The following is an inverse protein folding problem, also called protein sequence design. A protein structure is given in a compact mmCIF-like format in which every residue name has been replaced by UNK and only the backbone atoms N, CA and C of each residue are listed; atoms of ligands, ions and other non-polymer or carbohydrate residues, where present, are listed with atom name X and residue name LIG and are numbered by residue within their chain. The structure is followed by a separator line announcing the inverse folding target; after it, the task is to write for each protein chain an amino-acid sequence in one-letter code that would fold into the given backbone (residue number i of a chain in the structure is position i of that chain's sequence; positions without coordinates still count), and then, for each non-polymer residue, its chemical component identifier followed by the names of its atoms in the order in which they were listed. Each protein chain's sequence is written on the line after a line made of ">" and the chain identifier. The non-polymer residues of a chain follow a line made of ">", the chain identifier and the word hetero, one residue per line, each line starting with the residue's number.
data_IF_183141193926
#
_entry.id   IF_183141193926
#
_cell.length_a   1.000
_cell.length_b   1.000
_cell.length_c   1.000
_cell.angle_alpha   90.00
_cell.angle_beta   90.00
_cell.angle_gamma   90.00
#
_symmetry.space_group_name_H-M   'P 1'
#
loop_
_entity.id
_entity.type
_entity.pdbx_description
1 polymer ?
#
# COMPACT_ATOMS: atom_id res chain seq x y z
N UNK A 1 9.38 89.50 29.61
CA UNK A 1 10.87 90.38 30.32
C UNK A 1 10.54 89.61 31.49
N UNK A 2 11.33 89.20 32.58
CA UNK A 2 11.66 89.02 33.69
C UNK A 2 10.74 88.73 34.77
N UNK A 3 11.18 87.60 35.35
CA UNK A 3 11.72 86.59 36.94
C UNK A 3 10.27 87.25 38.27
N UNK A 4 9.59 85.97 38.72
CA UNK A 4 10.53 85.60 39.74
C UNK A 4 9.70 86.00 41.09
N UNK A 5 9.84 85.94 42.22
CA UNK A 5 9.84 85.73 43.34
C UNK A 5 8.40 85.34 44.36
N UNK A 6 8.99 84.18 45.33
CA UNK A 6 8.51 84.27 46.73
C UNK A 6 7.46 84.81 47.08
N UNK A 7 6.47 84.44 47.39
CA UNK A 7 6.70 84.07 49.15
C UNK A 7 5.40 83.41 49.82
N UNK A 8 5.86 82.40 50.49
CA UNK A 8 4.83 82.15 51.48
C UNK A 8 3.91 82.55 52.59
N UNK A 9 2.98 81.41 52.95
CA UNK A 9 2.29 81.68 53.82
C UNK A 9 0.91 82.71 54.47
N UNK A 10 0.03 82.00 54.53
CA UNK A 10 -1.34 82.86 54.82
C UNK A 10 -2.30 81.69 55.86
N UNK A 11 -1.94 80.49 56.21
CA UNK A 11 -2.43 79.31 57.00
C UNK A 11 -3.73 79.85 57.79
N UNK A 12 -4.81 79.85 57.77
CA UNK A 12 -5.66 79.55 58.85
C UNK A 12 -6.56 78.65 59.00
N UNK A 13 -6.20 78.02 60.09
CA UNK A 13 -6.68 76.48 60.65
C UNK A 13 -8.28 76.99 61.35
N UNK A 14 -9.07 75.79 61.03
CA UNK A 14 -9.50 75.41 62.52
C UNK A 14 -10.64 73.87 62.65
N UNK A 15 -10.98 72.66 63.26
CA UNK A 15 -9.99 71.79 63.56
C UNK A 15 -10.33 70.52 63.60
N UNK A 16 -9.21 69.41 64.31
CA UNK A 16 -9.16 68.76 65.35
C UNK A 16 -9.57 66.63 64.65
N UNK A 17 -8.49 67.11 65.16
CA UNK A 17 -8.41 64.84 65.89
C UNK A 17 -8.32 63.75 64.49
N UNK A 18 -7.40 62.60 65.50
CA UNK A 18 -6.70 61.34 65.38
C UNK A 18 -5.26 61.52 64.67
N UNK A 19 -4.44 61.08 65.17
CA UNK A 19 -4.15 59.27 65.19
C UNK A 19 -3.54 58.34 66.52
N UNK A 20 -3.71 57.63 66.28
CA UNK A 20 -3.13 56.37 66.91
C UNK A 20 -3.88 55.13 66.85
N UNK A 21 -4.92 55.22 67.03
CA UNK A 21 -5.91 53.88 67.37
C UNK A 21 -5.79 53.47 65.36
N UNK A 22 -5.21 53.76 64.11
CA UNK A 22 -5.32 53.17 63.36
C UNK A 22 -4.05 52.06 63.37
N UNK A 23 -3.28 52.36 63.40
CA UNK A 23 -1.53 51.65 63.54
C UNK A 23 -1.91 50.14 64.26
N UNK A 24 -2.33 49.58 64.81
CA UNK A 24 -2.71 48.79 65.86
C UNK A 24 -3.60 47.56 65.02
N UNK A 25 -4.63 47.60 64.83
CA UNK A 25 -5.27 46.96 63.62
C UNK A 25 -4.79 46.39 62.28
N UNK A 26 -4.13 47.21 61.35
CA UNK A 26 -3.64 46.79 60.14
C UNK A 26 -2.08 45.34 60.43
N UNK A 27 -1.02 45.78 61.61
CA UNK A 27 -1.09 44.21 61.87
C UNK A 27 -1.54 42.82 62.39
N UNK A 28 -2.59 43.40 63.05
CA UNK A 28 -3.06 42.07 63.52
C UNK A 28 -4.23 40.84 61.94
N UNK A 29 -4.46 41.87 60.78
CA UNK A 29 -4.80 40.95 59.30
C UNK A 29 -3.35 40.91 58.44
N UNK A 30 -2.62 41.28 58.94
CA UNK A 30 -0.98 40.28 58.04
C UNK A 30 -0.77 39.52 58.63
N UNK A 31 -1.22 38.77 59.69
CA UNK A 31 -0.80 37.45 60.46
C UNK A 31 -1.72 35.98 60.23
N UNK A 32 -3.11 36.27 59.43
CA UNK A 32 -3.86 35.09 59.11
C UNK A 32 -3.94 34.99 58.06
N UNK A 33 -3.21 35.39 56.66
CA UNK A 33 -3.04 34.97 55.61
C UNK A 33 -2.24 34.03 54.89
N UNK A 34 -1.47 33.32 56.16
CA UNK A 34 -0.66 32.21 55.60
C UNK A 34 -1.23 31.02 55.70
N UNK A 35 -2.62 30.66 55.77
CA UNK A 35 -3.07 29.40 55.83
C UNK A 35 -4.11 28.81 54.72
N UNK A 36 -4.30 29.72 53.59
CA UNK A 36 -5.68 29.44 52.82
C UNK A 36 -4.34 29.04 51.29
N UNK A 37 -3.61 28.81 51.25
CA UNK A 37 -2.86 28.25 49.63
C UNK A 37 -2.21 26.77 50.19
N UNK A 38 -3.09 25.50 50.90
CA UNK A 38 -2.65 24.48 50.06
C UNK A 38 -3.26 23.78 48.62
N UNK A 39 -2.54 23.52 47.87
CA UNK A 39 -3.37 22.52 46.76
C UNK A 39 -4.57 21.91 46.92
N UNK A 40 -5.46 22.30 45.84
CA UNK A 40 -6.60 21.57 46.07
C UNK A 40 -6.21 20.49 45.60
N UNK A 41 -6.97 18.62 46.31
CA UNK A 41 -7.20 17.81 45.98
C UNK A 41 -7.34 17.82 44.37
N UNK A 42 -8.46 18.13 44.12
CA UNK A 42 -9.48 17.92 42.83
C UNK A 42 -8.54 18.92 41.70
N UNK A 43 -7.91 19.80 41.82
CA UNK A 43 -7.23 20.83 40.74
C UNK A 43 -5.72 20.03 40.80
N UNK A 44 -4.85 19.36 41.49
CA UNK A 44 -3.84 18.44 40.72
C UNK A 44 -4.32 17.00 40.06
N UNK A 45 -5.61 16.84 40.56
CA UNK A 45 -6.27 15.72 39.77
C UNK A 45 -6.46 16.20 38.38
N UNK A 46 -7.07 17.29 38.16
CA UNK A 46 -7.64 17.87 36.95
C UNK A 46 -5.84 18.40 36.24
N UNK A 47 -4.86 19.04 36.97
CA UNK A 47 -3.81 19.31 35.70
C UNK A 47 -3.05 17.88 35.49
N UNK A 48 -3.00 16.81 36.46
CA UNK A 48 -2.44 14.91 36.18
C UNK A 48 -3.67 14.75 34.68
N UNK A 49 -4.58 14.82 34.83
CA UNK A 49 -5.66 14.37 33.44
C UNK A 49 -5.12 15.09 32.81
N UNK A 50 -4.85 16.38 32.41
CA UNK A 50 -4.72 16.87 31.11
C UNK A 50 -3.28 16.84 30.87
N UNK A 51 -2.36 16.70 31.55
CA UNK A 51 -0.73 16.31 31.61
C UNK A 51 -0.80 14.85 30.80
N UNK A 52 -1.38 14.34 31.48
CA UNK A 52 -1.44 12.44 30.96
C UNK A 52 -2.12 12.52 29.51
N UNK A 53 -2.99 13.41 29.39
CA UNK A 53 -3.91 13.16 28.15
C UNK A 53 -2.96 13.72 27.24
N UNK A 54 -2.22 15.04 27.35
CA UNK A 54 -1.46 15.92 26.21
C UNK A 54 -0.19 14.88 26.21
N UNK A 55 0.21 13.89 27.17
CA UNK A 55 1.36 12.91 27.09
C UNK A 55 1.08 11.87 26.15
N UNK A 56 -0.41 10.96 26.49
CA UNK A 56 -0.67 10.29 26.27
C UNK A 56 -1.22 10.44 24.21
N UNK A 57 -1.87 11.99 23.99
CA UNK A 57 -1.88 12.24 23.09
C UNK A 57 -0.69 12.64 21.89
N UNK A 58 0.56 13.19 22.48
CA UNK A 58 1.55 13.28 21.76
C UNK A 58 2.44 11.38 21.69
N UNK A 59 2.35 10.58 22.57
CA UNK A 59 3.08 9.74 22.58
C UNK A 59 2.20 8.03 21.61
N UNK A 60 0.61 8.15 21.37
CA UNK A 60 -0.75 8.03 20.97
C UNK A 60 -1.73 8.50 20.12
N UNK A 61 -1.13 9.72 18.99
CA UNK A 61 -2.30 10.89 18.46
C UNK A 61 -3.08 9.60 18.53
N UNK A 62 -4.53 10.19 18.40
CA UNK A 62 -5.95 9.68 18.22
C UNK A 62 -5.81 9.69 16.35
N UNK A 63 -5.57 8.21 15.85
CA UNK A 63 -5.54 8.09 14.87
C UNK A 63 -7.20 8.97 13.95
N UNK A 64 -6.66 10.02 12.95
CA UNK A 64 -7.50 10.88 12.50
C UNK A 64 -7.39 10.12 10.84
N UNK A 65 -8.65 9.66 10.71
CA UNK A 65 -9.00 9.04 9.28
C UNK A 65 -9.71 10.26 8.43
N UNK A 66 -8.46 11.00 7.35
CA UNK A 66 -9.06 12.06 6.58
C UNK A 66 -9.62 11.06 5.37
N UNK A 67 -10.99 11.07 5.78
CA UNK A 67 -11.87 10.49 4.47
C UNK A 67 -11.64 11.59 3.24
N UNK A 68 -11.02 12.66 2.88
CA UNK A 68 -10.53 13.45 1.96
C UNK A 68 -9.17 13.18 1.37
N UNK A 69 -8.36 12.23 2.07
CA UNK A 69 -6.71 12.29 1.61
C UNK A 69 -7.03 10.89 0.53
N UNK A 70 -8.40 10.82 -0.12
CA UNK A 70 -8.59 9.92 -1.36
C UNK A 70 -8.61 10.63 -2.23
N UNK A 71 -7.76 11.48 -2.21
CA UNK A 71 -7.24 12.34 -4.10
C UNK A 71 -5.86 11.88 -4.23
N UNK A 72 -5.72 11.28 -5.54
CA UNK A 72 -4.07 10.81 -5.67
C UNK A 72 -3.26 11.94 -6.18
N UNK A 73 -2.60 12.51 -5.85
CA UNK A 73 -1.85 13.31 -6.23
C UNK A 73 -1.11 13.21 -7.38
N UNK A 74 -1.02 12.43 -7.62
CA UNK A 74 -0.57 11.45 -9.02
C UNK A 74 -1.42 10.98 -10.06
N UNK A 75 -1.79 11.81 -10.81
CA UNK A 75 -3.21 11.41 -11.96
C UNK A 75 -2.74 9.94 -13.05
N UNK A 76 -1.53 9.85 -13.09
CA UNK A 76 -1.12 8.94 -13.93
C UNK A 76 -0.92 7.70 -12.62
N UNK A 77 -0.79 7.83 -11.76
CA UNK A 77 -1.11 6.60 -10.39
C UNK A 77 -2.46 6.23 -10.57
N UNK A 78 -3.25 7.01 -10.38
CA UNK A 78 -4.30 6.98 -10.26
C UNK A 78 -5.10 6.66 -11.35
N UNK A 79 -5.00 6.75 -12.38
CA UNK A 79 -5.62 6.05 -13.74
C UNK A 79 -4.87 4.54 -13.87
N UNK A 80 -3.52 4.22 -13.76
CA UNK A 80 -2.98 2.82 -13.45
C UNK A 80 -3.87 2.17 -12.52
N UNK A 81 -4.11 2.66 -11.36
CA UNK A 81 -5.06 2.17 -10.22
C UNK A 81 -6.26 1.39 -10.42
N UNK A 82 -7.23 2.60 -11.15
CA UNK A 82 -8.66 2.17 -11.28
C UNK A 82 -8.80 0.82 -12.62
N UNK A 83 -7.46 0.49 -12.85
CA UNK A 83 -7.00 -0.21 -14.35
C UNK A 83 -7.02 -1.38 -13.69
N UNK A 84 -5.68 -1.47 -12.94
CA UNK A 84 -5.45 -2.66 -13.03
C UNK A 84 -5.56 -3.13 -11.28
N UNK A 85 -6.45 -2.70 -10.39
CA UNK A 85 -6.88 -2.93 -9.03
C UNK A 85 -7.69 -3.89 -9.36
N UNK A 86 -8.63 -4.15 -9.86
CA UNK A 86 -9.50 -5.39 -9.61
C UNK A 86 -8.86 -6.47 -10.76
N UNK A 87 -8.16 -6.41 -11.09
CA UNK A 87 -7.59 -7.68 -12.33
C UNK A 87 -6.58 -7.82 -11.43
N UNK A 88 -5.80 -7.14 -10.17
CA UNK A 88 -4.79 -7.67 -9.61
C UNK A 88 -5.42 -8.47 -8.45
N UNK A 89 -6.17 -7.58 -7.85
CA UNK A 89 -7.01 -8.63 -6.83
C UNK A 89 -7.22 -9.75 -7.05
N UNK A 90 -8.20 -9.89 -8.42
CA UNK A 90 -8.29 -11.54 -8.71
C UNK A 90 -7.20 -12.63 -8.64
N UNK A 91 -6.02 -12.17 -9.05
CA UNK A 91 -4.52 -12.74 -9.54
C UNK A 91 -4.57 -13.44 -7.77
N UNK A 92 -4.25 -12.33 -6.85
CA UNK A 92 -3.36 -12.04 -5.93
C UNK A 92 -4.91 -13.08 -4.97
N UNK A 93 -6.24 -13.52 -4.67
CA UNK A 93 -7.00 -14.11 -4.55
C UNK A 93 -6.65 -15.65 -4.79
N UNK A 94 -6.38 -15.98 -5.94
CA UNK A 94 -6.16 -17.16 -6.69
C UNK A 94 -4.75 -17.49 -5.86
N UNK A 95 -3.78 -16.91 -6.00
CA UNK A 95 -2.50 -16.79 -5.64
C UNK A 95 -2.62 -17.64 -4.06
N UNK A 96 -3.29 -16.58 -3.67
CA UNK A 96 -3.16 -16.75 -2.03
C UNK A 96 -4.01 -18.34 -1.44
N UNK A 97 -4.76 -18.20 -2.25
CA UNK A 97 -5.40 -19.87 -2.56
C UNK A 97 -5.00 -20.94 -2.49
N UNK A 98 -3.99 -21.20 -3.77
CA UNK A 98 -2.98 -21.89 -4.25
C UNK A 98 -1.56 -22.12 -3.40
N UNK A 99 -1.50 -21.26 -2.97
CA UNK A 99 -0.23 -21.18 -1.74
C UNK A 99 -0.63 -21.25 -0.03
N UNK A 100 -1.98 -21.34 0.00
CA UNK A 100 -2.38 -22.05 1.52
C UNK A 100 -1.34 -23.32 2.08
N UNK A 101 -1.77 -23.77 0.95
CA UNK A 101 -0.86 -25.33 1.07
C UNK A 101 -0.22 -25.77 0.41
N UNK A 102 0.73 -26.62 0.93
CA UNK A 102 2.14 -26.97 0.74
C UNK A 102 1.68 -28.85 0.68
N UNK A 103 0.61 -29.23 0.52
CA UNK A 103 0.49 -30.69 0.41
C UNK A 103 -0.26 -31.19 -0.59
N UNK A 104 -0.35 -32.19 -1.12
CA UNK A 104 -0.46 -33.09 -2.34
C UNK A 104 -2.25 -32.96 -2.32
N UNK A 105 -2.83 -32.06 -2.99
CA UNK A 105 -4.37 -31.53 -3.02
C UNK A 105 -5.35 -32.95 -3.61
N UNK A 106 -6.37 -32.64 -2.88
CA UNK A 106 -7.50 -33.64 -2.66
C UNK A 106 -8.15 -33.41 -3.79
N UNK A 107 -9.32 -34.06 -4.30
CA UNK A 107 -10.38 -34.00 -5.30
C UNK A 107 -11.21 -33.03 -5.12
N UNK A 108 -11.28 -33.31 -3.92
CA UNK A 108 -12.55 -32.04 -2.97
C UNK A 108 -11.65 -30.66 -3.58
N UNK A 109 -10.26 -30.06 -2.95
CA UNK A 109 -9.83 -29.18 -3.03
C UNK A 109 -9.79 -28.73 -4.31
N UNK A 110 -9.14 -29.70 -5.37
CA UNK A 110 -9.41 -29.17 -6.74
C UNK A 110 -10.40 -28.64 -7.34
N UNK A 111 -12.03 -29.33 -6.75
CA UNK A 111 -13.07 -29.49 -7.07
C UNK A 111 -13.78 -28.22 -7.01
N UNK A 112 -12.97 -27.69 -5.79
CA UNK A 112 -13.42 -25.55 -4.95
C UNK A 112 -12.77 -25.23 -5.84
N UNK A 113 -11.18 -25.27 -5.87
CA UNK A 113 -10.44 -24.32 -6.57
C UNK A 113 -11.07 -23.99 -8.15
N UNK A 114 -11.43 -24.93 -8.91
CA UNK A 114 -12.37 -24.65 -10.07
C UNK A 114 -13.64 -24.15 -9.93
N UNK A 115 -14.44 -24.09 -8.50
CA UNK A 115 -15.41 -23.78 -8.55
C UNK A 115 -15.71 -22.05 -7.90
N UNK A 116 -14.66 -22.15 -7.31
CA UNK A 116 -14.03 -20.39 -6.74
C UNK A 116 -13.56 -19.49 -7.36
N UNK A 117 -12.51 -20.20 -8.39
CA UNK A 117 -12.18 -19.16 -10.05
C UNK A 117 -12.10 -19.87 -10.97
N UNK A 118 -13.34 -19.72 -11.83
CA UNK A 118 -14.46 -20.22 -12.66
C UNK A 118 -13.78 -19.40 -14.00
N UNK A 119 -12.74 -18.80 -13.61
CA UNK A 119 -12.21 -18.23 -15.20
C UNK A 119 -11.00 -18.72 -15.46
N UNK A 120 -10.31 -19.93 -14.25
CA UNK A 120 -8.89 -20.74 -14.69
C UNK A 120 -9.16 -21.58 -15.88
N UNK A 121 -8.48 -22.12 -16.35
CA UNK A 121 -8.44 -23.03 -17.58
C UNK A 121 -7.73 -24.63 -16.56
N UNK A 122 -7.36 -24.47 -15.90
CA UNK A 122 -7.14 -25.89 -14.81
C UNK A 122 -6.73 -26.13 -13.69
N UNK A 123 -6.31 -27.17 -13.27
CA UNK A 123 -5.46 -27.51 -12.21
C UNK A 123 -4.50 -29.06 -12.77
N UNK A 124 -3.60 -28.73 -12.64
CA UNK A 124 -2.80 -30.29 -13.03
C UNK A 124 -2.00 -30.58 -11.51
N UNK A 125 -1.70 -32.29 -11.38
CA UNK A 125 -0.86 -32.42 -10.17
C UNK A 125 -0.02 -33.35 -10.69
N UNK A 126 1.42 -32.70 -9.94
CA UNK A 126 2.16 -33.83 -10.78
C UNK A 126 3.33 -34.50 -9.40
N UNK A 127 4.17 -35.40 -9.67
CA UNK A 127 4.85 -36.50 -9.09
C UNK A 127 5.95 -35.75 -8.55
N UNK A 128 7.11 -35.99 -7.80
CA UNK A 128 8.64 -35.47 -8.13
C UNK A 128 9.20 -35.71 -9.41
N UNK A 129 8.92 -36.82 -10.04
CA UNK A 129 9.60 -37.07 -11.87
C UNK A 129 8.94 -36.03 -12.43
N UNK A 130 7.92 -35.44 -12.39
CA UNK A 130 7.19 -34.70 -13.53
C UNK A 130 5.98 -35.34 -14.22
N UNK A 131 5.80 -36.19 -13.89
CA UNK A 131 5.03 -37.13 -14.10
C UNK A 131 3.35 -36.41 -13.71
N UNK A 132 2.58 -36.08 -14.58
CA UNK A 132 0.42 -35.82 -14.37
C UNK A 132 -0.01 -37.08 -13.83
N UNK A 133 -0.20 -37.01 -12.29
CA UNK A 133 -0.80 -37.95 -11.68
C UNK A 133 -2.25 -37.55 -11.95
N UNK A 134 -2.73 -36.19 -11.72
CA UNK A 134 -4.14 -35.47 -12.15
C UNK A 134 -4.08 -34.36 -12.86
N UNK A 135 -5.40 -34.20 -13.41
CA UNK A 135 -5.87 -32.78 -14.21
C UNK A 135 -6.86 -32.74 -14.28
N UNK A 136 -7.39 -31.58 -13.73
CA UNK A 136 -8.54 -30.73 -14.24
C UNK A 136 -8.77 -29.83 -15.11
N UNK A 137 -9.70 -29.72 -15.99
CA UNK A 137 -10.36 -30.92 -16.85
C UNK A 137 -9.58 -31.68 -17.59
N UNK A 138 -9.98 -33.08 -17.07
CA UNK A 138 -9.01 -34.33 -17.75
C UNK A 138 -8.15 -33.88 -19.35
N UNK A 139 -9.44 -33.73 -20.15
CA UNK A 139 -8.85 -33.36 -21.49
C UNK A 139 -8.61 -31.57 -21.38
N UNK A 140 -7.65 -31.06 -21.65
CA UNK A 140 -7.12 -29.30 -21.77
C UNK A 140 -7.16 -28.84 -22.92
N UNK A 141 -8.15 -28.00 -23.37
CA UNK A 141 -8.18 -27.21 -24.28
C UNK A 141 -7.09 -26.78 -24.91
N UNK A 142 -6.12 -26.36 -24.47
CA UNK A 142 -4.46 -25.93 -24.18
C UNK A 142 -3.70 -27.04 -24.05
N UNK A 143 -2.90 -27.47 -25.09
CA UNK A 143 -2.32 -28.62 -24.81
C UNK A 143 -0.64 -27.84 -24.59
N UNK A 144 0.67 -28.23 -23.68
CA UNK A 144 1.51 -27.80 -23.61
C UNK A 144 2.13 -27.70 -25.19
N UNK A 145 2.85 -26.36 -25.57
CA UNK A 145 3.56 -26.58 -26.76
C UNK A 145 4.99 -27.24 -26.41
N UNK A 146 5.83 -27.01 -25.29
CA UNK A 146 7.01 -27.61 -25.28
C UNK A 146 6.37 -27.97 -23.49
N UNK A 147 7.37 -28.93 -22.51
CA UNK A 147 7.26 -29.60 -21.30
C UNK A 147 7.89 -28.33 -20.63
N UNK A 148 6.99 -28.27 -19.45
CA UNK A 148 7.10 -27.40 -18.58
C UNK A 148 8.18 -27.51 -17.57
N UNK A 149 9.01 -26.36 -17.04
CA UNK A 149 9.90 -26.16 -16.49
C UNK A 149 9.54 -25.23 -15.42
N UNK A 150 9.56 -26.24 -14.18
CA UNK A 150 9.27 -25.37 -13.07
C UNK A 150 10.93 -25.08 -12.29
N UNK A 151 11.44 -24.09 -11.95
CA UNK A 151 12.37 -23.89 -11.37
C UNK A 151 12.02 -23.46 -9.75
N UNK A 152 12.62 -24.45 -8.51
CA UNK A 152 12.77 -23.70 -7.18
C UNK A 152 13.87 -23.33 -6.88
N UNK A 153 13.97 -22.15 -5.96
CA UNK A 153 15.60 -21.76 -5.17
C UNK A 153 15.54 -23.02 -3.50
N UNK A 154 16.23 -23.43 -3.28
CA UNK A 154 16.38 -24.12 -1.96
C UNK A 154 15.65 -23.03 -0.80
N UNK A 155 14.50 -23.10 0.16
CA UNK A 155 14.21 -22.60 0.79
C UNK A 155 12.76 -21.11 0.40
N UNK A 156 12.38 -21.27 -1.03
CA UNK A 156 11.40 -21.17 -1.13
C UNK A 156 10.95 -21.97 -0.98
N UNK A 157 9.02 -21.70 -0.80
CA UNK A 157 8.35 -22.22 -1.38
C UNK A 157 7.05 -22.22 -2.45
N UNK A 158 7.35 -21.09 -3.25
CA UNK A 158 6.85 -20.67 -4.24
C UNK A 158 7.95 -20.98 -5.49
N UNK A 159 7.37 -21.77 -6.35
CA UNK A 159 8.03 -22.05 -7.80
C UNK A 159 7.83 -20.81 -9.22
N UNK A 160 9.26 -20.69 -9.90
CA UNK A 160 8.48 -20.04 -10.87
C UNK A 160 7.19 -20.28 -11.98
N UNK A 161 6.89 -19.28 -12.05
CA UNK A 161 5.26 -18.72 -13.03
C UNK A 161 6.31 -19.25 -14.40
N UNK A 162 5.65 -19.98 -15.02
CA UNK A 162 5.67 -20.59 -16.44
C UNK A 162 4.43 -20.21 -17.35
N UNK A 163 4.81 -19.55 -18.69
CA UNK A 163 4.24 -19.16 -19.89
C UNK A 163 4.55 -19.89 -21.04
N UNK A 164 3.16 -20.24 -21.11
CA UNK A 164 3.11 -21.02 -22.71
C UNK A 164 2.51 -20.55 -23.50
N UNK A 165 3.15 -20.08 -24.53
CA UNK A 165 2.24 -19.60 -25.84
C UNK A 165 2.08 -20.56 -26.94
N UNK A 166 1.09 -21.03 -26.77
CA UNK A 166 0.17 -22.19 -27.43
C UNK A 166 -0.66 -21.39 -28.47
N UNK A 167 -0.90 -21.96 -29.79
CA UNK A 167 -1.38 -21.35 -31.09
C UNK A 167 -2.90 -21.08 -30.58
N UNK A 168 -3.40 -21.58 -29.30
CA UNK A 168 -4.65 -20.87 -29.13
C UNK A 168 -4.41 -19.63 -28.36
N UNK A 169 -3.41 -19.24 -28.28
CA UNK A 169 -2.81 -18.13 -27.02
C UNK A 169 -1.83 -18.49 -25.64
N UNK A 170 -1.73 -17.42 -25.13
CA UNK A 170 -0.96 -17.64 -23.91
C UNK A 170 -1.58 -18.30 -22.51
N UNK A 171 -0.82 -19.29 -21.87
CA UNK A 171 -1.32 -19.98 -20.65
C UNK A 171 -0.34 -19.76 -19.54
N UNK A 172 -0.58 -19.33 -18.62
CA UNK A 172 0.08 -18.87 -17.55
C UNK A 172 0.08 -20.20 -16.46
N UNK A 173 1.28 -20.92 -15.67
CA UNK A 173 1.43 -22.00 -14.99
C UNK A 173 2.00 -21.72 -14.16
N UNK A 174 1.19 -21.19 -12.62
CA UNK A 174 2.23 -21.44 -11.20
C UNK A 174 1.60 -22.28 -9.97
N UNK A 175 2.16 -22.28 -9.11
CA UNK A 175 2.01 -23.61 -8.51
C UNK A 175 2.65 -23.68 -6.96
N UNK A 176 2.44 -24.35 -6.23
CA UNK A 176 3.51 -25.01 -4.88
C UNK A 176 3.77 -26.34 -5.09
N UNK A 177 5.38 -26.90 -4.61
CA UNK A 177 5.59 -27.34 -4.75
C UNK A 177 4.82 -28.24 -2.98
N UNK A 178 4.66 -29.81 -3.45
CA UNK A 178 3.43 -30.96 -2.87
C UNK A 178 5.03 -31.18 -1.93
N UNK A 179 5.12 -31.48 -0.38
CA UNK A 179 5.58 -32.10 0.27
C UNK A 179 4.98 -33.10 1.60
N UNK A 180 5.69 -34.25 1.97
CA UNK A 180 5.26 -35.11 2.98
C UNK A 180 6.24 -35.08 3.67
N UNK A 181 6.30 -34.28 4.67
CA UNK A 181 7.19 -34.32 6.11
C UNK A 181 8.35 -33.18 5.52
N UNK A 182 9.01 -33.75 4.76
CA UNK A 182 10.52 -32.90 4.88
C UNK A 182 11.30 -33.30 3.33
N UNK A 183 9.53 -33.93 2.76
CA UNK A 183 10.32 -34.97 1.24
C UNK A 183 9.28 -34.56 0.18
N UNK A 184 9.86 -33.78 -0.98
CA UNK A 184 9.36 -33.30 -1.83
C UNK A 184 8.84 -34.28 -2.92
N UNK A 185 7.64 -34.03 -3.01
CA UNK A 185 6.94 -35.20 -3.90
C UNK A 185 6.26 -35.06 -4.79
N UNK A 186 6.25 -33.54 -5.65
CA UNK A 186 5.83 -33.24 -6.66
C UNK A 186 4.92 -31.94 -6.10
N UNK A 187 4.31 -31.61 -7.53
CA UNK A 187 3.98 -30.01 -7.51
C UNK A 187 2.56 -29.67 -7.84
N UNK A 188 1.51 -28.96 -7.40
CA UNK A 188 0.31 -28.51 -7.78
C UNK A 188 0.24 -27.26 -8.75
N UNK A 189 -0.36 -27.40 -9.84
CA UNK A 189 0.19 -26.15 -10.21
C UNK A 189 -1.37 -25.57 -11.13
N UNK A 190 -1.60 -24.60 -11.04
CA UNK A 190 -2.87 -23.72 -11.40
C UNK A 190 -2.42 -23.16 -13.22
N UNK A 191 -3.35 -23.22 -13.87
CA UNK A 191 -3.11 -23.02 -15.34
C UNK A 191 -4.41 -21.32 -15.68
N UNK A 192 -4.04 -20.69 -16.35
CA UNK A 192 -5.12 -19.56 -17.03
C UNK A 192 -4.76 -19.25 -18.14
N UNK A 193 -5.57 -18.58 -19.10
CA UNK A 193 -4.94 -17.77 -20.00
C UNK A 193 -4.87 -16.01 -19.46
N UNK A 194 -4.43 -15.08 -19.83
CA UNK A 194 -4.11 -14.18 -18.75
C UNK A 194 -4.73 -12.72 -19.47
N UNK A 195 -5.16 -13.26 -20.98
CA UNK A 195 -6.00 -12.76 -22.10
C UNK A 195 -7.50 -12.49 -20.64
N UNK A 196 -8.08 -13.32 -20.01
CA UNK A 196 -9.27 -13.23 -19.15
C UNK A 196 -8.92 -12.12 -18.26
N UNK A 197 -7.98 -11.96 -17.91
CA UNK A 197 -7.75 -10.56 -16.28
C UNK A 197 -8.52 -9.67 -17.23
N UNK A 198 -8.59 -9.43 -18.51
CA UNK A 198 -8.59 -7.93 -19.03
C UNK A 198 -10.30 -7.99 -18.95
N UNK A 199 -10.92 -9.33 -18.67
CA UNK A 199 -12.57 -8.95 -18.51
C UNK A 199 -13.13 -8.70 -17.02
N UNK A 200 -11.75 -8.43 -16.01
CA UNK A 200 -12.21 -7.71 -14.70
C UNK A 200 -11.65 -5.78 -14.79
N UNK A 201 -11.54 -6.19 -15.59
CA UNK A 201 -10.76 -4.25 -15.96
C UNK A 201 -11.89 -3.57 -16.54
N UNK A 202 -12.15 -1.88 -15.63
CA UNK A 202 -13.08 -1.74 -16.77
C UNK A 202 -13.10 -1.13 -17.13
N UNK A 203 -11.98 -0.54 -18.06
CA UNK A 203 -11.32 -0.46 -19.52
C UNK A 203 -10.24 -0.96 -19.91
N UNK A 204 -10.47 -2.53 -20.21
CA UNK A 204 -9.52 -3.22 -20.65
C UNK A 204 -8.74 -2.77 -22.23
N UNK A 205 -9.10 -2.05 -22.89
CA UNK A 205 -7.94 -1.49 -24.05
C UNK A 205 -7.40 -0.47 -23.60
N UNK A 206 -7.51 0.02 -22.34
CA UNK A 206 -6.49 0.84 -21.48
C UNK A 206 -5.11 0.60 -21.05
N UNK A 207 -5.23 -0.90 -20.76
CA UNK A 207 -4.17 -1.47 -19.65
C UNK A 207 -3.96 -2.84 -20.39
N UNK A 208 -2.31 -2.71 -20.91
CA UNK A 208 -1.36 -3.92 -21.41
C UNK A 208 -0.96 -4.21 -19.71
N UNK A 209 -0.55 -6.04 -20.26
CA UNK A 209 0.40 -6.18 -19.50
C UNK A 209 1.87 -6.97 -19.97
N UNK A 210 2.67 -6.37 -19.84
CA UNK A 210 3.93 -7.00 -20.51
C UNK A 210 4.41 -8.80 -19.68
N UNK A 211 4.81 -9.26 -20.57
CA UNK A 211 5.84 -10.68 -20.05
C UNK A 211 7.01 -10.23 -20.12
N UNK A 212 7.45 -10.03 -19.29
CA UNK A 212 9.12 -9.71 -20.02
C UNK A 212 10.52 -10.14 -20.02
N UNK A 213 9.98 -11.39 -19.35
CA UNK A 213 10.92 -12.86 -20.14
C UNK A 213 10.27 -13.20 -21.56
N UNK A 214 9.27 -13.27 -21.81
CA UNK A 214 8.65 -13.27 -23.48
C UNK A 214 9.02 -12.56 -24.55
N UNK A 215 9.15 -11.19 -23.76
CA UNK A 215 9.22 -9.92 -24.20
C UNK A 215 7.63 -10.11 -25.02
N UNK A 216 6.58 -10.19 -24.74
CA UNK A 216 5.72 -10.42 -24.90
C UNK A 216 4.24 -9.53 -24.63
N UNK A 217 3.79 -8.98 -25.34
CA UNK A 217 2.64 -8.18 -24.68
C UNK A 217 1.10 -8.76 -24.69
N UNK A 218 0.25 -8.76 -23.54
CA UNK A 218 -0.74 -9.10 -23.38
C UNK A 218 -1.74 -7.87 -23.64
N UNK A 219 -2.90 -8.15 -24.07
CA UNK A 219 -3.78 -7.13 -24.45
C UNK A 219 -5.34 -7.72 -24.11
N UNK A 220 -6.69 -6.60 -24.19
CA UNK A 220 -8.00 -7.31 -23.97
C UNK A 220 -8.38 -7.77 -25.55
N UNK A 221 -7.82 -7.36 -27.15
CA UNK A 221 -8.12 -7.28 -28.19
C UNK A 221 -6.76 -8.04 -29.03
N UNK A 222 -7.22 -8.53 -30.18
CA UNK A 222 -6.49 -8.28 -31.54
C UNK A 222 -5.12 -7.41 -32.34
N UNK A 223 -6.08 -6.00 -32.21
CA UNK A 223 -5.38 -4.79 -32.60
C UNK A 223 -4.89 -4.12 -31.26
N UNK A 224 -3.77 -4.66 -31.42
CA UNK A 224 -2.12 -3.46 -30.27
C UNK A 224 -1.90 -2.51 -31.31
N UNK A 225 -1.74 -1.13 -30.76
CA UNK A 225 -1.55 0.02 -30.77
C UNK A 225 0.27 0.07 -31.12
N UNK A 226 0.77 0.11 -32.08
CA UNK A 226 2.22 0.22 -31.70
C UNK A 226 3.09 1.11 -30.88
N UNK A 227 2.15 2.03 -30.14
CA UNK A 227 2.94 2.44 -29.32
C UNK A 227 3.03 1.69 -28.12
N UNK A 228 1.99 1.12 -27.60
CA UNK A 228 2.09 0.12 -26.84
C UNK A 228 2.84 -1.50 -27.14
N UNK A 229 2.84 -2.09 -28.07
CA UNK A 229 3.47 -2.48 -28.68
C UNK A 229 5.27 -2.56 -28.08
N UNK A 230 6.06 -1.29 -28.42
CA UNK A 230 6.87 -1.23 -28.23
C UNK A 230 7.65 -1.23 -26.31
N UNK A 231 6.43 -0.80 -25.93
CA UNK A 231 6.99 -1.63 -24.25
C UNK A 231 7.72 -3.10 -24.72
N UNK A 232 7.11 -3.71 -25.34
CA UNK A 232 7.91 -5.13 -25.18
C UNK A 232 9.04 -5.10 -25.52
N UNK A 233 9.89 -4.06 -26.03
CA UNK A 233 11.71 -3.64 -26.45
C UNK A 233 12.06 -3.17 -25.14
N UNK A 234 11.75 -2.63 -24.39
CA UNK A 234 12.32 -2.27 -23.57
C UNK A 234 12.91 -3.70 -22.55
N UNK A 235 13.98 -3.34 -22.10
CA UNK A 235 14.91 -4.47 -21.50
C UNK A 235 14.69 -3.96 -19.83
N UNK A 236 13.43 -4.51 -19.51
CA UNK A 236 12.56 -4.85 -18.42
C UNK A 236 13.42 -5.16 -16.92
N UNK A 237 14.41 -6.21 -17.47
CA UNK A 237 15.25 -7.09 -16.87
C UNK A 237 16.19 -5.59 -15.81
N UNK A 238 16.50 -4.73 -16.32
CA UNK A 238 17.57 -3.63 -15.98
C UNK A 238 16.59 -2.53 -15.25
N UNK A 239 15.94 -2.28 -15.78
CA UNK A 239 14.20 -1.12 -15.42
C UNK A 239 13.87 -1.90 -13.66
N UNK A 240 13.95 -3.04 -13.91
CA UNK A 240 13.14 -4.12 -12.57
C UNK A 240 14.58 -4.47 -11.24
N UNK A 241 15.72 -4.13 -11.71
CA UNK A 241 16.71 -4.06 -10.61
C UNK A 241 16.29 -2.69 -9.69
N UNK A 242 16.22 -1.67 -10.27
CA UNK A 242 16.42 0.05 -9.49
C UNK A 242 14.52 0.45 -9.31
N UNK A 243 13.91 -0.32 -9.78
CA UNK A 243 12.36 0.39 -9.52
C UNK A 243 11.22 -0.73 -9.80
N UNK A 244 10.31 -0.82 -8.97
CA UNK A 244 9.33 -1.49 -9.40
C UNK A 244 7.87 -1.11 -10.08
N UNK A 245 8.36 0.48 -9.95
CA UNK A 245 7.02 1.22 -11.11
C UNK A 245 7.46 2.47 -11.30
N UNK A 246 7.00 3.02 -12.46
CA UNK A 246 6.85 4.71 -12.58
C UNK A 246 6.72 5.07 -14.56
N UNK A 247 7.14 6.20 -14.55
CA UNK A 247 6.68 6.11 -16.17
C UNK A 247 7.73 5.96 -17.12
N UNK A 248 7.47 5.81 -18.08
CA UNK A 248 8.89 5.07 -19.46
C UNK A 248 7.90 5.90 -20.67
N UNK A 249 8.84 6.20 -21.43
CA UNK A 249 8.58 7.00 -23.17
C UNK A 249 8.80 5.40 -23.72
N UNK A 250 7.91 5.04 -24.48
CA UNK A 250 7.83 4.26 -25.53
C UNK A 250 7.09 4.84 -26.88
N UNK A 251 7.46 4.40 -27.37
CA UNK A 251 6.53 4.33 -29.13
C UNK A 251 6.38 5.75 -29.32
N UNK A 252 6.90 6.77 -28.81
CA UNK A 252 6.25 8.34 -28.75
C UNK A 252 4.99 8.38 -27.99
N UNK A 253 4.79 7.61 -27.00
CA UNK A 253 3.85 8.26 -25.90
C UNK A 253 4.98 7.77 -24.22
N UNK A 254 4.14 8.43 -23.47
CA UNK A 254 4.18 8.03 -21.85
C UNK A 254 3.53 7.16 -21.38
N UNK A 255 4.12 5.80 -20.87
CA UNK A 255 3.49 4.92 -20.41
C UNK A 255 3.76 5.16 -18.90
N UNK A 256 2.84 4.85 -17.92
CA UNK A 256 2.86 4.71 -16.65
C UNK A 256 2.61 3.43 -16.08
N UNK A 257 3.78 2.88 -15.08
CA UNK A 257 3.73 1.55 -14.81
C UNK A 257 3.86 0.78 -13.66
N UNK A 258 3.50 -0.89 -13.60
CA UNK A 258 4.05 -1.47 -12.38
C UNK A 258 4.05 -2.25 -12.25
N UNK A 259 4.93 -2.96 -11.72
CA UNK A 259 5.42 -4.40 -11.88
C UNK A 259 4.82 -4.96 -10.49
N UNK A 260 3.93 -6.42 -11.02
CA UNK A 260 3.05 -6.80 -10.19
C UNK A 260 3.35 -8.66 -10.10
N UNK A 261 3.91 -9.54 -9.10
CA UNK A 261 4.25 -10.84 -8.71
C UNK A 261 2.91 -11.66 -9.37
N UNK A 262 3.05 -12.79 -10.38
CA UNK A 262 2.49 -14.48 -10.03
C UNK A 262 3.09 -14.80 -9.98
N UNK A 263 3.24 -15.65 -9.04
CA UNK A 263 3.99 -16.79 -8.61
C UNK A 263 5.17 -16.19 -8.18
N UNK A 264 6.55 -16.15 -8.47
CA UNK A 264 7.69 -15.88 -7.94
C UNK A 264 8.10 -15.15 -9.54
N UNK A 265 7.19 -14.81 -10.79
CA UNK A 265 8.26 -13.89 -11.61
C UNK A 265 7.30 -12.51 -11.73
N UNK A 266 7.60 -11.74 -12.24
CA UNK A 266 6.99 -10.01 -12.30
C UNK A 266 6.81 -9.63 -13.68
N UNK A 267 5.56 -9.34 -13.82
CA UNK A 267 4.79 -9.30 -15.05
C UNK A 267 4.05 -7.42 -15.16
N UNK A 268 4.30 -6.81 -16.35
CA UNK A 268 4.44 -5.41 -15.89
C UNK A 268 2.89 -4.90 -16.34
N UNK A 269 2.00 -4.01 -15.49
CA UNK A 269 1.40 -3.51 -15.72
C UNK A 269 1.41 -2.16 -16.11
N UNK A 270 0.62 -1.87 -17.14
CA UNK A 270 0.96 -0.69 -18.02
C UNK A 270 0.10 0.13 -18.52
N UNK A 271 -0.48 1.18 -18.84
CA UNK A 271 -1.17 1.59 -18.95
C UNK A 271 -0.32 3.72 -20.19
N UNK A 272 -1.06 4.45 -21.04
CA UNK A 272 -0.62 5.33 -21.58
C UNK A 272 -1.19 6.40 -19.71
N UNK A 273 0.18 7.23 -19.56
CA UNK A 273 -0.48 8.47 -18.97
C UNK A 273 -1.45 9.56 -18.84
N UNK A 274 -2.49 9.54 -17.98
CA UNK A 274 -3.12 10.43 -17.98
C UNK A 274 -2.72 12.18 -18.52
N UNK A 275 -1.50 12.35 -17.97
CA UNK A 275 -0.67 13.30 -18.67
C UNK A 275 0.69 13.07 -18.45
N UNK A 276 1.35 13.49 -19.41
CA UNK A 276 2.69 13.01 -20.00
C UNK A 276 4.01 14.07 -19.60
N UNK A 277 3.22 15.48 -18.99
CA UNK A 277 4.00 15.79 -18.35
C UNK A 277 4.47 15.74 -17.41
N UNK A 278 3.97 14.93 -16.28
CA UNK A 278 3.47 14.82 -14.76
C UNK A 278 4.88 14.65 -14.73
N UNK A 279 5.76 14.99 -13.56
CA UNK A 279 6.81 14.61 -12.95
C UNK A 279 6.41 13.42 -12.12
N UNK A 280 6.43 12.01 -12.08
CA UNK A 280 6.25 11.31 -10.74
C UNK A 280 7.95 10.62 -10.30
N UNK A 281 7.65 11.87 -8.58
CA UNK A 281 8.83 12.13 -7.73
C UNK A 281 8.67 10.85 -6.98
N UNK A 282 8.52 9.68 -7.44
CA UNK A 282 8.11 8.55 -6.86
C UNK A 282 7.01 8.34 -5.52
N UNK A 283 6.31 7.60 -5.47
CA UNK A 283 5.83 6.67 -3.89
C UNK A 283 6.71 7.61 -2.99
N UNK A 284 6.52 8.79 -2.80
CA UNK A 284 6.28 9.27 -1.21
C UNK A 284 5.21 8.05 -0.23
N UNK A 285 6.32 7.09 -0.26
CA UNK A 285 6.06 6.08 0.93
C UNK A 285 5.70 7.50 1.60
N UNK A 286 4.13 7.13 2.33
CA UNK A 286 4.15 7.57 3.48
C UNK A 286 4.92 7.31 4.51
N UNK A 287 5.62 8.52 5.19
CA UNK A 287 6.27 8.17 6.68
C UNK A 287 5.14 7.25 7.44
N UNK A 288 5.24 6.16 7.44
CA UNK A 288 4.73 5.50 8.95
C UNK A 288 5.26 5.70 10.14
N UNK A 289 6.01 6.42 10.19
CA UNK A 289 6.79 7.31 11.45
C UNK A 289 7.06 8.48 10.88
N UNK A 290 5.97 9.43 11.30
CA UNK A 290 6.21 10.93 11.31
C UNK A 290 7.57 10.90 11.51
N UNK A 291 8.14 11.78 9.96
CA UNK A 291 9.45 12.49 10.12
C UNK A 291 8.91 14.07 10.66
N UNK A 292 8.96 14.35 12.20
CA UNK A 292 9.03 15.68 12.66
C UNK A 292 10.46 16.61 11.89
N UNK A 293 9.80 17.43 11.18
CA UNK A 293 10.66 18.47 11.67
C UNK A 293 11.10 19.58 12.40
#
# INVERSE_FOLDING_TARGET
>A
MTNSSHDLAGLRVAPGRLPIRLLVLAVSFALTACGAIGPSWDDSKRTVRTTVRGTRDYINPTPKIDVNRYSWENPNQEKLALLFSPVDAKVTELMRYVTSQDFRPNDAWMNYLMMRFSWIDGVLVADANGDILERRPPVPLKRFSEPLVFESIWRETLVKTVVDYTALGPEVYFGMPNYEGTEFVGLHVVSFDPRVLFTFCPKPEELYIVDPHAHKLWTAGTNVPPEAEALTAITWDKVLLEKSQGTIESGGKQFTWLARYIGRDRFIYATESANATFQDKGLQLIPFFGSSK
#
